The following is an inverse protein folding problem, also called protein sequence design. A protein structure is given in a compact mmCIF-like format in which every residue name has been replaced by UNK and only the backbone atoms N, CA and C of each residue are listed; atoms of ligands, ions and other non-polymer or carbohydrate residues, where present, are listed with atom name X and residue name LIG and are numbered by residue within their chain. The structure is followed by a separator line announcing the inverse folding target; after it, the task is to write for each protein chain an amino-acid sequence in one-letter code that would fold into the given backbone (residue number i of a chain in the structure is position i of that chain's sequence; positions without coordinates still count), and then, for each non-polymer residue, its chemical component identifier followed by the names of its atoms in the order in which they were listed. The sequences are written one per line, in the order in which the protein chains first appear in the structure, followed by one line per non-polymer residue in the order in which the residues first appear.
data_IF_074765645489
#
_entry.id   IF_074765645489
#
_cell.length_a   1.000
_cell.length_b   1.000
_cell.length_c   1.000
_cell.angle_alpha   90.00
_cell.angle_beta   90.00
_cell.angle_gamma   90.00
#
_symmetry.space_group_name_H-M   'P 1'
#
loop_
_entity.id
_entity.type
_entity.pdbx_description
1 polymer ?
#
# COMPACT_ATOMS: atom_id res chain seq x y z
N UNK A 1 -4.03 -11.56 -42.72
CA UNK A 1 -3.87 -10.22 -41.61
C UNK A 1 -3.92 -10.55 -41.00
N UNK A 2 -3.07 -10.95 -39.45
CA UNK A 2 -3.21 -11.09 -38.54
C UNK A 2 -3.69 -10.24 -37.50
N UNK A 3 -4.63 -9.92 -35.95
CA UNK A 3 -5.41 -8.98 -35.85
C UNK A 3 -4.16 -8.65 -34.94
N UNK A 4 -4.43 -6.90 -34.83
CA UNK A 4 -3.65 -6.30 -33.96
C UNK A 4 -3.65 -6.69 -32.61
N UNK A 5 -4.71 -7.24 -31.72
CA UNK A 5 -4.57 -8.21 -30.43
C UNK A 5 -4.13 -9.35 -30.27
N UNK A 6 -3.04 -10.13 -31.40
CA UNK A 6 -2.48 -11.15 -31.34
C UNK A 6 -0.93 -10.93 -31.04
N UNK A 7 -0.81 -9.74 -31.44
CA UNK A 7 0.71 -8.90 -31.25
C UNK A 7 0.85 -8.43 -29.65
N UNK A 8 -0.19 -8.40 -28.56
CA UNK A 8 0.26 -8.03 -27.30
C UNK A 8 0.22 -9.22 -26.01
N UNK A 9 0.20 -10.27 -27.09
CA UNK A 9 -0.33 -11.75 -26.31
C UNK A 9 1.34 -12.40 -26.70
N UNK A 10 1.94 -11.93 -27.34
CA UNK A 10 3.72 -11.99 -27.81
C UNK A 10 4.29 -12.06 -26.30
N UNK A 11 3.89 -12.21 -25.01
CA UNK A 11 4.87 -12.42 -23.80
C UNK A 11 5.74 -13.20 -24.09
N UNK A 12 7.18 -12.54 -24.19
CA UNK A 12 8.38 -13.20 -24.09
C UNK A 12 8.45 -13.91 -22.71
N UNK A 13 8.16 -15.33 -22.91
CA UNK A 13 8.28 -16.01 -21.22
C UNK A 13 9.55 -16.44 -20.93
N UNK A 14 10.28 -15.96 -21.37
CA UNK A 14 11.94 -15.82 -21.14
C UNK A 14 11.81 -15.59 -19.46
N UNK A 15 12.98 -16.12 -19.21
CA UNK A 15 13.54 -15.76 -17.36
C UNK A 15 14.06 -13.97 -17.57
N UNK A 16 13.14 -13.08 -16.71
CA UNK A 16 13.33 -12.20 -16.91
C UNK A 16 14.71 -11.69 -16.68
N UNK A 17 15.80 -10.90 -16.54
CA UNK A 17 16.54 -10.22 -15.75
C UNK A 17 16.42 -8.71 -15.35
N UNK A 18 17.12 -8.86 -13.91
CA UNK A 18 16.92 -7.98 -12.60
C UNK A 18 17.30 -6.58 -13.75
N UNK A 19 18.55 -6.44 -14.08
CA UNK A 19 18.60 -5.49 -14.83
C UNK A 19 17.82 -4.87 -15.69
N UNK A 20 16.99 -4.89 -16.08
CA UNK A 20 16.09 -4.69 -16.85
C UNK A 20 14.89 -3.98 -16.77
N UNK A 21 14.14 -4.41 -15.54
CA UNK A 21 13.05 -3.68 -14.56
C UNK A 21 13.83 -2.34 -14.31
N UNK A 22 12.16 -1.89 -15.04
CA UNK A 22 11.95 -0.14 -14.73
C UNK A 22 10.86 0.05 -13.82
N UNK A 23 11.22 1.30 -12.22
CA UNK A 23 10.10 1.54 -12.00
C UNK A 23 9.10 2.22 -12.12
N UNK A 24 9.28 3.09 -13.15
CA UNK A 24 7.94 3.16 -14.21
C UNK A 24 8.52 3.33 -15.12
N UNK A 25 7.22 3.05 -16.40
CA UNK A 25 7.47 3.14 -17.64
C UNK A 25 8.19 1.46 -18.26
N UNK A 26 8.02 0.81 -17.36
CA UNK A 26 8.84 -0.62 -17.80
C UNK A 26 7.71 -1.16 -18.39
N UNK A 27 8.32 -1.45 -20.17
CA UNK A 27 7.29 -1.93 -21.13
C UNK A 27 8.04 -3.26 -21.68
N UNK A 28 9.24 -3.34 -21.13
CA UNK A 28 10.07 -5.07 -21.91
C UNK A 28 9.93 -6.07 -21.12
N UNK A 29 9.34 -6.10 -19.87
CA UNK A 29 9.67 -7.41 -18.92
C UNK A 29 8.01 -7.41 -18.53
N UNK A 30 8.00 -8.84 -18.07
CA UNK A 30 6.45 -8.79 -17.31
C UNK A 30 6.65 -8.76 -15.95
N UNK A 31 5.40 -7.73 -15.63
CA UNK A 31 5.41 -7.53 -14.48
C UNK A 31 4.06 -8.17 -13.65
N UNK A 32 4.17 -9.52 -13.87
CA UNK A 32 3.85 -10.15 -12.91
C UNK A 32 4.89 -11.13 -12.88
N UNK A 33 5.75 -11.05 -13.10
CA UNK A 33 6.77 -12.40 -12.35
C UNK A 33 7.61 -11.23 -11.14
N UNK A 34 7.62 -11.41 -9.82
CA UNK A 34 8.35 -11.16 -8.98
C UNK A 34 9.84 -11.09 -8.88
N UNK A 35 10.49 -12.40 -9.40
CA UNK A 35 11.89 -12.70 -9.40
C UNK A 35 12.29 -12.55 -11.01
N UNK A 36 13.83 -12.42 -11.06
CA UNK A 36 14.74 -12.10 -9.82
C UNK A 36 14.44 -10.45 -9.59
N UNK A 37 14.45 -9.89 -8.38
CA UNK A 37 14.35 -9.28 -7.24
C UNK A 37 15.25 -7.42 -8.30
N UNK A 38 14.97 -6.36 -8.43
CA UNK A 38 15.66 -5.37 -8.50
C UNK A 38 16.08 -4.65 -7.44
N UNK A 39 14.72 -4.30 -7.35
CA UNK A 39 14.42 -3.28 -5.44
C UNK A 39 14.62 -3.66 -4.27
N UNK A 40 15.72 -4.39 -3.94
CA UNK A 40 15.93 -5.08 -2.37
C UNK A 40 15.10 -4.41 -1.42
N UNK A 41 14.78 -2.99 -1.38
CA UNK A 41 14.30 -2.20 -0.40
C UNK A 41 12.82 -2.09 -0.13
N UNK A 42 12.61 -2.32 -1.90
CA UNK A 42 11.15 -2.40 -1.56
C UNK A 42 10.59 -3.79 -0.75
N UNK A 43 11.03 -4.63 -1.25
CA UNK A 43 11.24 -6.37 -0.32
C UNK A 43 11.47 -6.32 0.83
N UNK A 44 12.28 -5.47 1.50
CA UNK A 44 12.79 -5.07 2.70
C UNK A 44 11.47 -4.41 3.56
N UNK A 45 11.06 -3.72 2.88
CA UNK A 45 9.95 -2.73 3.47
C UNK A 45 8.42 -3.64 3.62
N UNK A 46 8.44 -4.57 2.48
CA UNK A 46 7.23 -5.26 2.66
C UNK A 46 7.44 -6.33 3.89
N UNK A 47 8.83 -6.89 3.92
CA UNK A 47 8.68 -7.78 5.19
C UNK A 47 8.41 -7.05 6.91
N UNK A 48 8.88 -6.14 6.55
CA UNK A 48 8.82 -5.44 7.52
C UNK A 48 7.79 -4.76 8.11
N UNK A 49 6.98 -4.36 6.77
CA UNK A 49 5.07 -3.80 7.10
C UNK A 49 4.61 -5.44 7.78
N UNK A 50 4.79 -6.24 6.93
CA UNK A 50 4.37 -7.53 7.36
C UNK A 50 4.73 -8.16 8.76
N UNK A 51 5.93 -8.23 9.09
CA UNK A 51 6.28 -8.29 10.52
C UNK A 51 5.62 -7.30 12.00
N UNK A 52 4.81 -6.26 11.05
CA UNK A 52 4.08 -5.45 12.25
C UNK A 52 3.01 -5.52 11.84
N UNK A 53 1.86 -6.87 12.08
CA UNK A 53 0.83 -6.40 11.41
C UNK A 53 0.53 -6.62 13.06
N UNK A 54 -0.70 -6.29 13.33
CA UNK A 54 -1.70 -5.79 14.41
C UNK A 54 -3.02 -5.41 14.14
N UNK A 55 -4.27 -5.69 15.22
CA UNK A 55 -5.40 -4.87 14.67
C UNK A 55 -6.13 -4.47 15.80
N UNK A 56 -6.94 -3.54 15.66
CA UNK A 56 -7.27 -2.00 16.63
C UNK A 56 -7.93 -2.83 17.72
N UNK A 57 -8.77 -4.19 17.15
CA UNK A 57 -9.73 -4.93 18.61
C UNK A 57 -8.55 -5.46 19.19
N UNK A 58 -7.36 -5.44 18.93
CA UNK A 58 -6.67 -6.11 20.42
C UNK A 58 -6.16 -5.38 21.34
N UNK A 59 -6.17 -4.02 21.53
CA UNK A 59 -6.45 -2.76 22.26
C UNK A 59 -7.50 -2.46 23.05
N UNK A 60 -7.58 -2.71 24.49
CA UNK A 60 -8.58 -2.34 25.10
C UNK A 60 -9.12 -1.14 25.31
N UNK A 61 -9.58 -0.40 24.66
CA UNK A 61 -10.19 0.79 25.39
C UNK A 61 -11.67 1.07 26.62
N UNK A 62 -11.81 0.24 27.24
CA UNK A 62 -12.62 0.60 28.47
C UNK A 62 -12.03 2.23 29.41
N UNK A 63 -10.57 2.29 29.65
CA UNK A 63 -10.39 3.43 30.02
C UNK A 63 -10.63 4.13 29.99
N UNK A 64 -10.29 4.28 28.42
CA UNK A 64 -10.34 5.41 27.51
C UNK A 64 -11.90 5.69 27.36
N UNK A 65 -13.03 4.80 27.42
CA UNK A 65 -14.37 5.22 27.28
C UNK A 65 -14.49 5.83 28.36
N UNK A 66 -14.33 5.24 29.68
CA UNK A 66 -14.65 6.18 31.15
C UNK A 66 -14.31 7.27 31.10
N UNK A 67 -13.06 7.47 30.86
CA UNK A 67 -12.62 8.88 30.63
C UNK A 67 -13.42 9.93 29.31
N UNK A 68 -13.62 9.42 29.17
CA UNK A 68 -14.57 9.91 27.31
C UNK A 68 -16.30 10.03 28.02
N UNK A 69 -16.20 9.60 28.98
CA UNK A 69 -18.16 9.75 29.49
C UNK A 69 -17.41 10.68 31.04
N UNK A 70 -16.60 10.66 31.44
CA UNK A 70 -16.44 11.71 32.63
C UNK A 70 -16.24 13.26 32.11
N UNK A 71 -16.01 13.67 33.64
CA UNK A 71 -15.74 15.59 33.21
C UNK A 71 -14.04 15.79 33.28
N UNK A 72 -13.23 14.67 32.88
CA UNK A 72 -11.95 14.66 33.58
C UNK A 72 -11.30 15.48 32.46
N UNK A 73 -12.00 15.39 30.68
CA UNK A 73 -11.52 16.04 30.30
C UNK A 73 -12.41 17.55 29.90
N UNK A 74 -11.46 18.37 29.46
CA UNK A 74 -11.81 19.76 29.33
C UNK A 74 -12.01 20.29 28.12
N UNK A 75 -12.73 21.08 27.60
CA UNK A 75 -13.40 21.06 26.29
C UNK A 75 -12.49 21.31 25.26
N UNK A 76 -11.36 22.05 25.49
CA UNK A 76 -9.90 22.26 24.74
C UNK A 76 -9.56 20.98 24.01
N UNK A 77 -9.42 20.23 25.19
CA UNK A 77 -9.25 18.87 25.23
C UNK A 77 -9.86 17.74 23.93
N UNK A 78 -11.18 17.81 24.50
CA UNK A 78 -11.91 17.11 23.64
C UNK A 78 -11.84 17.73 22.20
N UNK A 79 -11.85 18.84 22.27
CA UNK A 79 -12.02 19.19 20.61
C UNK A 79 -10.96 19.08 19.84
N UNK A 80 -9.53 18.90 20.36
CA UNK A 80 -8.17 18.36 19.72
C UNK A 80 -8.52 17.20 19.61
N UNK A 81 -9.01 16.49 20.49
CA UNK A 81 -8.75 14.71 19.55
C UNK A 81 -10.44 14.46 18.95
N UNK A 82 -11.24 15.39 19.29
CA UNK A 82 -12.11 15.41 17.55
C UNK A 82 -12.02 15.50 16.80
N UNK A 83 -11.39 16.84 16.32
CA UNK A 83 -10.79 17.26 15.04
C UNK A 83 -9.62 16.37 14.78
N UNK A 84 -9.08 15.39 15.66
CA UNK A 84 -7.93 14.81 14.90
C UNK A 84 -8.78 13.21 14.39
N UNK A 85 -9.74 12.93 15.09
CA UNK A 85 -10.52 11.70 14.60
C UNK A 85 -11.04 12.26 13.53
N UNK A 86 -11.92 13.38 13.81
CA UNK A 86 -12.22 13.99 12.24
C UNK A 86 -11.47 13.60 10.93
N UNK A 87 -10.48 14.23 11.15
CA UNK A 87 -9.70 14.22 10.20
C UNK A 87 -8.81 12.88 9.25
N UNK A 88 -8.63 12.11 10.37
CA UNK A 88 -8.35 10.80 10.08
C UNK A 88 -8.88 9.64 9.86
N UNK A 89 -10.16 9.98 10.11
CA UNK A 89 -11.27 9.04 9.75
C UNK A 89 -11.56 8.90 8.18
N UNK A 90 -10.99 9.85 7.35
CA UNK A 90 -11.18 9.99 6.19
C UNK A 90 -10.04 10.02 5.47
N UNK A 91 -8.88 10.82 5.68
CA UNK A 91 -7.62 10.55 5.40
C UNK A 91 -7.17 9.22 5.01
N UNK A 92 -7.26 8.56 5.68
CA UNK A 92 -6.67 6.99 5.58
C UNK A 92 -7.31 6.68 4.04
N UNK A 93 -8.58 6.53 4.05
CA UNK A 93 -9.13 6.20 2.85
C UNK A 93 -8.61 7.16 1.75
N UNK A 94 -8.24 8.36 1.73
CA UNK A 94 -8.12 9.37 0.50
C UNK A 94 -6.51 8.44 0.40
N UNK A 95 -5.71 8.13 1.01
CA UNK A 95 -4.33 7.77 1.02
C UNK A 95 -4.11 5.71 0.00
N UNK A 96 -5.19 5.35 0.68
CA UNK A 96 -5.20 3.66 -0.14
C UNK A 96 -5.62 3.87 -1.02
N UNK A 97 -6.83 4.88 -1.41
CA UNK A 97 -7.72 5.51 -2.66
C UNK A 97 -6.53 5.78 -3.72
N UNK A 98 -5.72 6.55 -2.98
CA UNK A 98 -4.49 7.35 -4.00
C UNK A 98 -3.33 5.86 -5.04
N UNK A 99 -2.81 5.32 -3.73
CA UNK A 99 -1.81 4.01 -3.57
C UNK A 99 -2.67 3.10 -4.91
N UNK A 100 -3.98 2.64 -4.59
CA UNK A 100 -3.77 1.31 -5.64
C UNK A 100 -5.02 2.12 -6.93
N UNK A 101 -5.30 3.41 -6.90
CA UNK A 101 -5.99 3.83 -8.37
C UNK A 101 -4.94 4.87 -9.02
N UNK A 102 -4.16 5.31 -8.72
CA UNK A 102 -3.16 5.82 -8.83
C UNK A 102 -1.89 5.48 -9.29
N UNK A 103 -1.11 5.53 -8.06
CA UNK A 103 0.36 4.96 -8.13
C UNK A 103 0.13 3.52 -8.05
N UNK A 104 -0.63 2.60 -8.46
CA UNK A 104 -0.09 1.13 -8.73
C UNK A 104 -0.41 1.09 -10.26
N UNK A 105 -0.83 2.03 -10.96
CA UNK A 105 -0.71 1.80 -12.15
C UNK A 105 0.49 2.27 -12.94
N UNK A 106 1.09 2.97 -11.93
CA UNK A 106 2.02 3.93 -12.94
C UNK A 106 3.19 3.31 -12.69
N UNK A 107 3.64 2.92 -10.98
CA UNK A 107 4.62 1.75 -11.03
C UNK A 107 4.15 -0.27 -11.67
N UNK A 108 5.55 0.09 -12.41
CA UNK A 108 5.55 -1.31 -13.59
C UNK A 108 6.90 -1.67 -12.77
N UNK A 109 6.21 -2.42 -11.65
CA UNK A 109 7.36 -3.08 -10.67
C UNK A 109 7.17 -3.99 -9.66
N UNK A 110 7.36 -5.41 -9.82
CA UNK A 110 6.34 -6.35 -9.43
C UNK A 110 6.43 -5.90 -7.57
N UNK A 111 8.19 -6.54 -7.10
CA UNK A 111 8.42 -6.24 -5.96
C UNK A 111 7.97 -4.80 -5.43
N UNK A 112 7.88 -4.00 -5.88
CA UNK A 112 7.47 -2.50 -5.56
C UNK A 112 5.64 -2.52 -5.53
N UNK A 113 5.24 -3.10 -6.44
CA UNK A 113 3.32 -3.41 -6.46
C UNK A 113 3.22 -4.09 -5.14
N UNK A 114 4.43 -4.92 -4.64
CA UNK A 114 4.02 -6.11 -3.30
C UNK A 114 4.00 -5.39 -2.10
N UNK A 115 4.81 -4.46 -1.73
CA UNK A 115 4.88 -3.10 -0.88
C UNK A 115 3.95 -2.13 -1.15
N UNK A 116 3.21 -1.74 -2.00
CA UNK A 116 1.89 -1.08 -2.69
C UNK A 116 1.10 -1.75 -1.56
N UNK A 117 0.66 -2.98 -1.98
CA UNK A 117 -0.67 -3.85 -1.62
C UNK A 117 -0.53 -4.31 -0.07
N UNK A 118 0.57 -4.19 0.58
CA UNK A 118 0.71 -4.24 1.92
C UNK A 118 0.35 -2.97 2.29
N UNK A 119 1.05 -1.77 1.70
CA UNK A 119 0.86 -0.51 2.87
C UNK A 119 -1.31 0.25 1.94
N UNK A 120 -1.43 -0.70 1.13
CA UNK A 120 -2.72 -0.34 0.68
C UNK A 120 -3.61 -1.02 1.94
N UNK A 121 -3.20 -2.30 2.02
CA UNK A 121 -3.59 -2.97 3.65
C UNK A 121 -3.43 -2.67 4.56
N UNK A 122 -2.39 -2.39 5.46
CA UNK A 122 -2.45 -1.25 6.37
C UNK A 122 -3.05 0.13 6.72
#
# INVERSE_FOLDING_TARGET
MSSPVSKLLESNTGRIDARDKLLINCNQVDVNQLMPLKYHWAWEHYNNGCANHWMPTEVPMTKDIEIWKSDKLTHDERLVIMRNLGFFATAESLVGNNLVLAIFRHVTNAECRQYLLRQAFE
#
